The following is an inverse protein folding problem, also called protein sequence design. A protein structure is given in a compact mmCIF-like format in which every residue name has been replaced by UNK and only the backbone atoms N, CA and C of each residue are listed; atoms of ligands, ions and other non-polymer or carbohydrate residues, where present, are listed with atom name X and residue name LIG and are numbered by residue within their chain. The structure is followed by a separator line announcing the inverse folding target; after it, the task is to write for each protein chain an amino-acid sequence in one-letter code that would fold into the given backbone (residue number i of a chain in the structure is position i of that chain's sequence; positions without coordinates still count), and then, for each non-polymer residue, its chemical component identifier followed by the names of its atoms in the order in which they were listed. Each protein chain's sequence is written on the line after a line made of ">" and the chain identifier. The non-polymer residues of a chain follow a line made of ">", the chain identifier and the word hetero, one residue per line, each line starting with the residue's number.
data_IF_259799259296
#
_entry.id   IF_259799259296
#
_cell.length_a   1.000
_cell.length_b   1.000
_cell.length_c   1.000
_cell.angle_alpha   90.00
_cell.angle_beta   90.00
_cell.angle_gamma   90.00
#
_symmetry.space_group_name_H-M   'P 1'
#
loop_
_entity.id
_entity.type
_entity.pdbx_description
1 polymer ?
#
# COMPACT_ATOMS: atom_id res chain seq x y z
N UNK A 1 35.88 42.77 30.41
CA UNK A 1 35.64 42.15 31.06
C UNK A 1 34.48 41.48 30.03
N UNK A 2 34.94 41.64 30.11
CA UNK A 2 33.49 41.19 30.13
C UNK A 2 33.64 40.51 29.04
N UNK A 3 32.99 40.22 28.58
CA UNK A 3 32.78 39.71 28.18
C UNK A 3 32.44 38.64 27.84
N UNK A 4 32.62 39.06 28.05
CA UNK A 4 32.34 37.61 27.49
C UNK A 4 31.55 36.88 27.63
N UNK A 5 31.61 36.54 27.59
CA UNK A 5 30.67 35.81 27.58
C UNK A 5 29.54 35.97 27.28
N UNK A 6 29.54 35.83 27.15
CA UNK A 6 28.74 35.65 26.43
C UNK A 6 28.42 34.88 25.29
N UNK A 7 28.77 34.78 25.21
CA UNK A 7 28.24 34.07 24.39
C UNK A 7 27.92 32.44 24.23
N UNK A 8 27.97 32.64 24.55
CA UNK A 8 27.91 31.78 24.93
C UNK A 8 26.55 31.05 24.73
N UNK A 9 26.92 31.26 24.85
CA UNK A 9 25.91 31.34 24.89
C UNK A 9 25.37 30.49 23.96
N UNK A 10 25.20 30.39 23.40
CA UNK A 10 24.78 30.33 22.80
C UNK A 10 24.44 29.15 22.72
N UNK A 11 24.90 29.10 22.68
CA UNK A 11 24.93 28.36 22.13
C UNK A 11 24.03 27.57 21.95
N UNK A 12 24.21 27.38 22.13
CA UNK A 12 23.71 26.59 22.21
C UNK A 12 22.64 26.21 21.58
N UNK A 13 22.54 26.20 21.23
CA UNK A 13 21.45 25.86 20.76
C UNK A 13 20.66 25.17 19.83
N UNK A 14 21.73 24.85 19.32
CA UNK A 14 21.31 23.89 18.62
C UNK A 14 20.67 23.42 18.85
N UNK A 15 20.86 23.71 19.22
CA UNK A 15 20.32 22.25 19.35
C UNK A 15 19.16 22.16 18.86
N UNK A 16 19.82 21.75 19.32
CA UNK A 16 18.67 21.48 19.00
C UNK A 16 18.19 21.28 18.29
N UNK A 17 18.39 20.98 18.33
CA UNK A 17 17.23 20.93 17.58
C UNK A 17 17.48 19.91 17.07
N UNK A 18 17.29 19.89 17.26
CA UNK A 18 17.53 18.96 16.76
C UNK A 18 16.66 18.00 17.20
N UNK A 19 16.63 18.00 16.93
CA UNK A 19 16.03 17.41 16.63
C UNK A 19 15.29 16.88 16.58
N UNK A 20 15.47 17.16 16.29
CA UNK A 20 14.10 16.25 15.80
C UNK A 20 13.70 16.40 15.50
N UNK A 21 13.87 15.89 15.49
CA UNK A 21 13.79 15.37 14.80
C UNK A 21 12.97 14.40 14.77
N UNK A 22 13.94 14.70 14.97
CA UNK A 22 13.50 13.09 14.46
C UNK A 22 12.61 12.61 14.68
N UNK A 23 12.35 12.68 14.95
CA UNK A 23 10.69 12.41 15.06
C UNK A 23 10.19 11.73 14.32
N UNK A 24 10.33 11.99 13.13
CA UNK A 24 9.94 11.38 13.13
C UNK A 24 9.44 9.85 12.92
N UNK A 25 10.33 9.34 13.40
CA UNK A 25 9.93 8.11 13.64
C UNK A 25 8.63 7.42 13.82
N UNK A 26 8.24 8.39 14.26
CA UNK A 26 6.65 8.02 14.66
C UNK A 26 6.01 7.09 13.56
N UNK A 27 6.49 7.77 12.15
CA UNK A 27 5.59 7.14 11.85
C UNK A 27 6.02 5.87 10.87
N UNK A 28 7.02 4.82 11.76
CA UNK A 28 7.43 4.00 11.26
C UNK A 28 6.33 2.96 11.14
N UNK A 29 5.34 3.03 11.90
CA UNK A 29 4.02 2.06 12.06
C UNK A 29 3.50 1.64 11.07
N UNK A 30 3.75 2.99 10.28
CA UNK A 30 2.12 3.11 8.94
C UNK A 30 3.25 2.26 7.85
N UNK A 31 3.53 1.16 7.52
CA UNK A 31 4.19 0.72 6.67
C UNK A 31 3.45 0.22 5.65
N UNK A 32 3.80 1.15 4.10
CA UNK A 32 3.13 0.37 2.78
C UNK A 32 3.84 -0.03 1.86
N UNK A 33 3.79 -1.32 1.27
CA UNK A 33 4.07 -2.08 0.37
C UNK A 33 3.70 -1.80 -1.10
N UNK A 34 4.18 -1.77 -2.05
CA UNK A 34 3.63 -1.68 -3.73
C UNK A 34 4.44 -2.88 -4.11
N UNK A 35 3.34 -2.65 -5.32
CA UNK A 35 3.87 -3.79 -6.36
C UNK A 35 2.97 -3.03 -8.01
N UNK A 36 3.60 -4.35 -8.82
CA UNK A 36 2.56 -3.54 -10.31
C UNK A 36 2.02 -4.81 -10.45
N UNK A 37 0.68 -4.43 -11.23
CA UNK A 37 -0.06 -6.03 -11.51
C UNK A 37 0.91 -6.06 -12.85
N UNK A 38 0.39 -7.94 -13.00
CA UNK A 38 0.27 -8.60 -14.48
C UNK A 38 -0.85 -9.25 -14.32
N UNK A 39 -1.31 -9.55 -15.49
CA UNK A 39 -2.20 -10.40 -16.17
C UNK A 39 -1.98 -11.70 -15.86
N UNK A 40 -2.87 -12.22 -15.77
CA UNK A 40 -3.79 -13.53 -15.83
C UNK A 40 -4.41 -13.67 -16.27
N UNK A 41 -4.92 -15.28 -16.83
CA UNK A 41 -5.78 -16.37 -17.36
C UNK A 41 -6.17 -15.14 -18.82
N UNK A 42 -5.34 -15.01 -19.13
CA UNK A 42 -5.38 -14.17 -20.75
C UNK A 42 -5.83 -12.52 -20.34
N UNK A 43 -5.96 -12.38 -19.30
CA UNK A 43 -6.56 -10.58 -19.02
C UNK A 43 -5.19 -10.14 -19.04
N UNK A 44 -5.46 -8.43 -19.53
CA UNK A 44 -4.11 -7.22 -19.36
C UNK A 44 -4.68 -6.93 -18.55
N UNK A 45 -3.82 -6.51 -16.90
CA UNK A 45 -3.90 -5.81 -15.81
C UNK A 45 -2.75 -5.40 -15.92
N UNK A 46 -2.49 -4.07 -15.56
CA UNK A 46 -1.61 -3.50 -15.54
C UNK A 46 -1.79 -2.13 -14.41
N UNK A 47 -0.42 -1.62 -13.81
CA UNK A 47 -0.75 -0.49 -13.24
C UNK A 47 -0.03 -1.11 -11.56
N UNK A 48 -0.04 0.46 -11.39
CA UNK A 48 0.35 -0.18 -9.78
C UNK A 48 -0.53 -0.11 -8.52
N UNK A 49 -0.10 -0.67 -7.47
CA UNK A 49 -1.03 -0.86 -6.17
C UNK A 49 -0.54 -0.82 -4.93
N UNK A 50 -1.08 -0.21 -3.95
CA UNK A 50 -0.56 -0.33 -2.74
C UNK A 50 -1.15 -1.00 -1.34
N UNK A 51 -0.62 -1.46 -0.66
CA UNK A 51 -1.19 -2.28 0.57
C UNK A 51 -0.69 -1.45 1.94
N UNK A 52 -1.68 -0.83 2.78
CA UNK A 52 -0.96 -0.43 3.93
C UNK A 52 -1.73 -1.42 4.79
N UNK A 53 -1.85 -1.07 6.27
CA UNK A 53 -2.63 -1.47 7.50
C UNK A 53 -3.57 -1.59 7.30
N UNK A 54 -4.85 -0.56 6.51
CA UNK A 54 -6.08 -0.78 6.82
C UNK A 54 -6.69 -0.39 5.05
N UNK A 55 -5.71 -0.07 3.90
CA UNK A 55 -6.25 -0.46 2.30
C UNK A 55 -5.71 -0.61 1.17
N UNK A 56 -6.05 -0.89 0.84
CA UNK A 56 -5.52 -0.71 -0.95
C UNK A 56 -5.50 0.37 -1.69
N UNK A 57 -4.95 0.60 -2.18
CA UNK A 57 -4.72 1.72 -3.53
C UNK A 57 -4.28 0.76 -5.06
N UNK A 58 -5.32 1.30 -5.58
CA UNK A 58 -4.94 1.04 -7.21
C UNK A 58 -5.13 2.31 -7.61
N UNK A 59 -3.38 2.88 -8.01
CA UNK A 59 -3.07 3.56 -8.86
C UNK A 59 -3.73 3.98 -10.03
N UNK A 60 -3.38 5.72 -10.66
CA UNK A 60 -4.11 5.97 -11.42
C UNK A 60 -3.59 5.26 -12.78
N UNK A 61 -2.52 4.63 -12.39
CA UNK A 61 -1.99 4.04 -14.02
C UNK A 61 -2.86 2.97 -14.05
N UNK A 62 -3.99 1.90 -13.38
CA UNK A 62 -4.38 0.34 -13.38
C UNK A 62 -5.37 0.86 -14.25
N UNK A 63 -5.27 -0.41 -14.82
CA UNK A 63 -6.13 -0.94 -15.72
C UNK A 63 -6.03 -2.13 -15.81
N UNK A 64 -7.27 -2.49 -16.13
CA UNK A 64 -8.30 -3.92 -16.33
C UNK A 64 -8.83 -3.75 -17.72
N UNK A 65 -8.62 -5.46 -18.48
CA UNK A 65 -9.57 -5.47 -19.57
C UNK A 65 -10.66 -5.74 -19.58
N UNK A 66 -11.28 -5.79 -18.55
CA UNK A 66 -12.50 -6.36 -18.43
C UNK A 66 -13.21 -7.64 -18.24
N UNK A 67 -14.26 -7.84 -17.15
CA UNK A 67 -14.61 -8.73 -16.53
C UNK A 67 -15.92 -9.16 -15.99
N UNK A 68 -16.25 -10.10 -16.13
CA UNK A 68 -17.44 -10.32 -15.33
C UNK A 68 -18.11 -10.02 -14.15
N UNK A 69 -17.18 -10.68 -13.02
CA UNK A 69 -17.14 -10.03 -12.08
C UNK A 69 -16.08 -10.11 -11.10
N UNK A 70 -14.91 -8.70 -11.71
CA UNK A 70 -13.76 -8.38 -10.99
C UNK A 70 -14.07 -7.77 -9.89
N UNK A 71 -13.51 -8.84 -8.24
CA UNK A 71 -13.23 -7.81 -7.06
C UNK A 71 -11.25 -8.16 -6.68
N UNK A 72 -11.37 -6.97 -5.74
CA UNK A 72 -10.26 -6.90 -5.14
C UNK A 72 -9.91 -7.68 -4.12
N UNK A 73 -8.66 -7.93 -4.19
CA UNK A 73 -8.60 -8.56 -2.68
C UNK A 73 -7.15 -9.53 -2.11
N UNK A 74 -6.90 -9.77 -1.43
CA UNK A 74 -5.31 -10.03 -1.04
C UNK A 74 -4.76 -11.56 -0.99
N UNK A 75 -3.86 -12.09 -1.35
CA UNK A 75 -3.58 -13.27 -1.32
C UNK A 75 -1.42 -13.51 -0.68
N UNK A 76 -1.20 -14.51 -0.36
CA UNK A 76 0.31 -14.99 -0.82
C UNK A 76 0.59 -16.11 -1.21
N UNK A 77 1.59 -16.25 -0.95
CA UNK A 77 2.53 -17.26 -2.13
C UNK A 77 1.76 -17.61 -3.25
N UNK A 78 1.29 -17.22 -4.52
CA UNK A 78 0.38 -17.15 -5.31
C UNK A 78 -0.57 -17.80 -5.24
N UNK A 79 -2.01 -17.43 -4.01
CA UNK A 79 -3.04 -17.85 -3.82
C UNK A 79 -3.75 -16.92 -2.97
N UNK A 80 -5.05 -16.43 -3.92
CA UNK A 80 -5.95 -15.64 -3.58
C UNK A 80 -6.44 -16.45 -2.23
N UNK A 81 -6.93 -15.28 -1.55
CA UNK A 81 -7.55 -16.10 -0.32
C UNK A 81 -8.80 -15.12 -0.42
N UNK A 82 -9.80 -16.24 -0.06
CA UNK A 82 -11.24 -15.17 -0.41
C UNK A 82 -12.11 -14.75 1.15
N UNK A 83 -11.53 -15.22 1.96
CA UNK A 83 -11.45 -14.50 3.08
C UNK A 83 -10.77 -13.09 2.93
N UNK A 84 -10.45 -13.06 2.47
CA UNK A 84 -9.20 -11.84 2.10
C UNK A 84 -10.21 -10.54 0.90
N UNK A 85 -10.89 -11.03 0.26
CA UNK A 85 -11.86 -10.35 -0.59
C UNK A 85 -12.80 -9.04 -0.35
N UNK A 86 -11.95 -8.16 -0.84
CA UNK A 86 -12.50 -6.45 -0.63
C UNK A 86 -13.32 -5.45 -0.86
N UNK A 87 -14.11 -6.78 -2.29
CA UNK A 87 -15.19 -6.24 -2.74
C UNK A 87 -15.15 -6.01 -4.23
N UNK A 88 -16.23 -5.56 -4.69
CA UNK A 88 -16.03 -5.70 -6.47
C UNK A 88 -15.02 -4.32 -6.87
N UNK A 89 -14.60 -4.78 -7.88
CA UNK A 89 -14.06 -3.56 -8.39
C UNK A 89 -14.84 -2.82 -8.78
N UNK A 90 -14.47 -1.32 -8.60
CA UNK A 90 -15.23 -0.20 -8.61
C UNK A 90 -15.13 0.05 -10.22
N UNK A 91 -13.97 0.73 -10.80
CA UNK A 91 -13.31 0.88 -11.57
C UNK A 91 -12.20 -0.15 -12.67
N UNK A 92 -12.79 -0.10 -13.87
CA UNK A 92 -12.08 -0.76 -15.05
C UNK A 92 -10.09 -0.38 -14.99
N UNK A 93 -10.61 1.33 -14.47
CA UNK A 93 -9.21 2.13 -15.05
C UNK A 93 -9.50 3.09 -13.57
N UNK A 94 -7.78 3.09 -13.31
CA UNK A 94 -7.82 4.95 -12.67
C UNK A 94 -7.36 4.87 -11.27
N UNK A 95 -7.56 5.54 -10.49
CA UNK A 95 -7.02 5.52 -8.95
C UNK A 95 -8.75 5.04 -8.27
N UNK A 96 -8.54 4.26 -7.25
CA UNK A 96 -9.27 3.99 -6.36
C UNK A 96 -8.81 2.93 -5.33
N UNK A 97 -9.70 3.05 -4.15
CA UNK A 97 -8.84 2.38 -2.88
C UNK A 97 -10.31 1.77 -2.38
N UNK A 98 -9.89 0.71 -1.42
CA UNK A 98 -10.61 -0.33 -0.83
C UNK A 98 -10.20 -0.64 0.30
N UNK A 99 -11.21 -0.25 1.27
CA UNK A 99 -10.85 -0.62 2.59
C UNK A 99 -10.83 -2.07 3.08
N UNK A 100 -10.01 -2.40 4.75
CA UNK A 100 -9.17 -3.50 4.93
C UNK A 100 -10.63 -3.74 5.89
N UNK A 101 -11.03 -4.42 6.35
CA UNK A 101 -11.80 -5.12 7.45
C UNK A 101 -10.99 -5.10 8.41
N UNK A 102 -11.55 -4.95 9.70
CA UNK A 102 -10.60 -5.35 11.02
C UNK A 102 -10.09 -6.74 11.17
N UNK A 103 -10.81 -7.37 10.45
CA UNK A 103 -10.38 -8.94 10.94
C UNK A 103 -9.37 -9.33 9.68
N UNK A 104 -8.92 -8.79 9.14
CA UNK A 104 -8.18 -9.27 7.94
C UNK A 104 -6.40 -8.44 8.09
N UNK A 105 -5.58 -9.53 8.74
CA UNK A 105 -4.25 -8.71 8.85
C UNK A 105 -3.61 -8.41 7.86
N UNK A 106 -3.50 -7.26 7.52
CA UNK A 106 -2.93 -6.52 6.01
C UNK A 106 -1.29 -7.61 5.83
N UNK A 107 -0.81 -7.40 7.53
CA UNK A 107 0.70 -8.25 7.00
C UNK A 107 0.71 -8.99 6.69
N UNK A 108 -0.30 -10.08 6.94
CA UNK A 108 -0.05 -11.48 6.61
C UNK A 108 -0.26 -11.64 5.08
N UNK A 109 -0.34 -10.45 3.74
CA UNK A 109 -0.75 -10.78 2.67
C UNK A 109 0.21 -10.59 2.38
N UNK A 110 1.04 -10.90 0.89
CA UNK A 110 2.19 -10.14 0.18
C UNK A 110 1.75 -10.14 -1.17
N UNK A 111 0.55 -10.26 -1.30
CA UNK A 111 -0.03 -9.99 -2.89
C UNK A 111 -1.47 -9.51 -2.62
N UNK A 112 -1.34 -8.65 -4.07
CA UNK A 112 -3.19 -7.70 -4.35
C UNK A 112 -3.43 -8.53 -5.56
N UNK A 113 -4.20 -9.30 -5.33
CA UNK A 113 -5.47 -9.57 -6.28
C UNK A 113 -6.28 -9.13 -7.06
N UNK A 114 -6.38 -9.13 -8.37
CA UNK A 114 -7.88 -8.91 -8.88
C UNK A 114 -8.11 -10.34 -9.83
N UNK A 115 -9.79 -10.57 -9.16
CA UNK A 115 -9.72 -11.80 -9.21
C UNK A 115 -11.67 -12.08 -9.98
N UNK A 116 -11.54 -13.19 -10.38
CA UNK A 116 -12.71 -13.01 -11.51
C UNK A 116 -13.48 -13.56 -10.29
N UNK A 117 -14.91 -13.71 -9.83
CA UNK A 117 -15.68 -14.14 -8.47
C UNK A 117 -16.48 -15.51 -9.46
N UNK A 118 -16.70 -14.92 -10.58
CA UNK A 118 -17.85 -15.87 -11.80
C UNK A 118 -16.99 -16.89 -12.22
N UNK A 119 -15.91 -16.37 -12.94
CA UNK A 119 -15.41 -18.11 -13.00
C UNK A 119 -13.65 -18.66 -12.23
N UNK A 120 -14.16 -17.84 -11.11
CA UNK A 120 -12.84 -18.64 -10.30
C UNK A 120 -11.27 -18.31 -10.16
N UNK A 121 -11.20 -17.47 -11.38
CA UNK A 121 -9.87 -17.56 -11.41
C UNK A 121 -9.25 -15.82 -11.27
N UNK A 122 -7.80 -15.67 -11.23
CA UNK A 122 -7.12 -14.60 -11.15
C UNK A 122 -7.20 -13.91 -12.07
N UNK A 123 -7.24 -12.52 -12.26
CA UNK A 123 -7.34 -11.50 -13.67
C UNK A 123 -5.81 -11.25 -13.78
N UNK A 124 -5.59 -10.52 -12.37
CA UNK A 124 -4.07 -9.77 -12.54
C UNK A 124 -3.42 -9.80 -11.07
N UNK A 125 -2.33 -10.01 -10.98
CA UNK A 125 -1.87 -10.12 -9.33
C UNK A 125 -0.24 -9.37 -9.26
N UNK A 126 -0.28 -8.48 -7.94
CA UNK A 126 0.65 -7.16 -7.78
C UNK A 126 1.31 -8.38 -6.98
N UNK A 127 3.04 -8.39 -6.99
CA UNK A 127 3.86 -8.96 -5.47
C UNK A 127 3.99 -7.42 -4.99
N UNK A 128 4.31 -7.26 -3.79
CA UNK A 128 4.59 -6.83 -2.81
C UNK A 128 5.79 -6.50 -2.59
N UNK A 129 6.66 -5.46 -2.89
CA UNK A 129 7.69 -5.42 -2.03
C UNK A 129 7.63 -5.04 -0.62
N UNK A 130 8.80 -5.26 -0.22
CA UNK A 130 9.30 -4.55 1.62
C UNK A 130 9.16 -3.20 1.85
#
# INVERSE_FOLDING_TARGET
>A
MTNRRQFLALTSSFVATTVASATIPAFAGSKTRSGNFSGRSDHVTTGKTELSSNSVVLESDFSLDGAPDPRVGLGKNGKFDPNADLGALKKLTGKQSYQISSGINASDYDEVYIWCRKFNVPLGVAKLGN
#
